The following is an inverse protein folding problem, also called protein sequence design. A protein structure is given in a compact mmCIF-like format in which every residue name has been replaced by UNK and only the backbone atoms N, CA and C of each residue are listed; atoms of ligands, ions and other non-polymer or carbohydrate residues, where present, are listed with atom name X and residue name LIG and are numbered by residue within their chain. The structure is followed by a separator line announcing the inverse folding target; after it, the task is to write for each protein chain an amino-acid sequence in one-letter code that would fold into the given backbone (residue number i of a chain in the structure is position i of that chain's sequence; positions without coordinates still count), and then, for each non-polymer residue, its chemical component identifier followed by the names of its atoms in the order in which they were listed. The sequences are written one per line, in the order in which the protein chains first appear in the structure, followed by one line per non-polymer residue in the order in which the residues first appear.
data_IF_699316962538
#
_entry.id   IF_699316962538
#
_cell.length_a   1.000
_cell.length_b   1.000
_cell.length_c   1.000
_cell.angle_alpha   90.00
_cell.angle_beta   90.00
_cell.angle_gamma   90.00
#
_symmetry.space_group_name_H-M   'P 1'
#
loop_
_entity.id
_entity.type
_entity.pdbx_description
1 polymer ?
#
# COMPACT_ATOMS: atom_id res chain seq x y z
N UNK A 1 -3.32 30.31 3.82
CA UNK A 1 -2.26 30.52 3.28
C UNK A 1 -1.74 29.98 2.26
N UNK A 2 -1.24 29.25 1.37
CA UNK A 2 -0.81 28.23 0.53
C UNK A 2 0.95 28.38 0.52
N UNK A 3 1.31 28.01 2.11
CA UNK A 3 3.04 28.01 2.25
C UNK A 3 3.46 27.55 0.92
N UNK A 4 4.33 27.55 0.15
CA UNK A 4 5.18 26.89 -0.77
C UNK A 4 6.77 27.51 -0.42
N UNK A 5 7.56 26.01 -0.34
CA UNK A 5 8.89 25.53 0.27
C UNK A 5 9.52 25.28 -0.71
N UNK A 6 11.05 25.54 -1.05
CA UNK A 6 12.02 25.20 -1.63
C UNK A 6 11.80 23.60 -1.49
N UNK A 7 12.24 22.92 -2.37
CA UNK A 7 12.26 21.21 -2.00
C UNK A 7 13.55 20.97 -0.95
N UNK A 8 14.92 21.73 -1.03
CA UNK A 8 15.75 21.88 -0.34
C UNK A 8 15.31 22.18 1.42
N UNK A 9 14.39 23.37 1.35
CA UNK A 9 14.26 23.54 2.57
C UNK A 9 12.86 22.54 3.32
N UNK A 10 11.94 21.74 2.48
CA UNK A 10 11.00 20.59 2.64
C UNK A 10 12.42 19.75 3.45
N UNK A 11 12.73 19.20 2.26
CA UNK A 11 14.09 17.79 2.76
C UNK A 11 14.73 18.25 4.15
N UNK A 12 15.49 19.53 4.00
CA UNK A 12 15.67 19.52 6.01
C UNK A 12 15.11 19.71 7.01
N UNK A 13 13.59 19.84 6.71
CA UNK A 13 12.66 19.72 7.56
C UNK A 13 12.19 18.55 7.89
N UNK A 14 12.33 17.48 6.77
CA UNK A 14 12.62 15.88 6.87
C UNK A 14 13.82 15.40 7.46
N UNK A 15 14.47 15.98 7.39
CA UNK A 15 16.07 15.44 7.92
C UNK A 15 16.40 14.21 6.61
N UNK A 16 15.85 14.96 5.78
CA UNK A 16 16.16 13.43 4.54
C UNK A 16 16.88 14.68 3.10
N UNK A 17 17.57 13.51 2.26
CA UNK A 17 18.27 14.48 1.02
C UNK A 17 17.35 14.95 0.37
N UNK A 18 17.29 16.26 -0.57
CA UNK A 18 16.15 16.27 -1.73
C UNK A 18 15.88 15.37 -2.68
N UNK A 19 16.79 14.66 -2.90
CA UNK A 19 17.05 13.36 -4.01
C UNK A 19 15.37 12.43 -3.77
N UNK A 20 15.74 11.87 -2.07
CA UNK A 20 14.65 11.02 -1.45
C UNK A 20 13.12 11.78 -1.70
N UNK A 21 13.65 13.38 -0.95
CA UNK A 21 11.96 13.67 -0.93
C UNK A 21 11.71 13.81 -2.75
N UNK A 22 12.26 14.15 -3.64
CA UNK A 22 11.92 13.82 -5.01
C UNK A 22 11.48 12.76 -5.41
N UNK A 23 11.65 12.27 -4.77
CA UNK A 23 11.38 10.12 -5.14
C UNK A 23 10.13 10.15 -4.73
N UNK A 24 9.50 10.32 -3.12
CA UNK A 24 8.62 10.35 -2.67
C UNK A 24 7.48 11.16 -3.15
N UNK A 25 8.02 12.30 -3.29
CA UNK A 25 7.24 13.21 -4.42
C UNK A 25 6.41 12.50 -5.47
N UNK A 26 7.07 12.14 -6.34
CA UNK A 26 6.69 11.30 -7.51
C UNK A 26 6.38 9.89 -7.27
N UNK A 27 6.55 9.34 -5.67
CA UNK A 27 5.50 8.03 -5.79
C UNK A 27 4.71 8.26 -5.40
N UNK A 28 4.15 9.33 -4.66
CA UNK A 28 2.64 9.77 -4.53
C UNK A 28 2.28 11.06 -5.11
N UNK A 29 2.38 10.97 -6.56
CA UNK A 29 1.91 11.87 -7.49
C UNK A 29 1.70 13.06 -7.45
N UNK A 30 2.34 13.75 -6.65
CA UNK A 30 2.43 14.99 -5.48
C UNK A 30 3.26 16.19 -6.87
N UNK A 31 2.55 17.21 -7.43
CA UNK A 31 3.20 18.10 -8.22
C UNK A 31 3.98 18.87 -7.15
N UNK A 32 5.24 19.64 -7.90
CA UNK A 32 6.22 20.66 -7.80
C UNK A 32 5.94 21.75 -8.21
N UNK A 33 5.61 22.88 -7.39
CA UNK A 33 5.00 24.04 -7.83
C UNK A 33 6.80 24.97 -8.10
N UNK A 34 6.95 25.91 -8.96
CA UNK A 34 7.55 27.06 -9.10
C UNK A 34 7.77 28.01 -8.32
N UNK A 35 8.67 28.21 -7.92
CA UNK A 35 8.76 29.52 -6.84
C UNK A 35 8.62 30.98 -7.71
N UNK A 36 7.87 32.15 -6.65
CA UNK A 36 7.57 32.99 -7.44
C UNK A 36 8.36 34.41 -7.43
N UNK A 37 9.60 33.82 -7.21
CA UNK A 37 10.81 34.70 -7.08
C UNK A 37 11.87 34.20 -7.91
N UNK A 38 11.67 33.04 -8.22
CA UNK A 38 12.75 32.34 -9.29
C UNK A 38 12.73 31.00 -9.79
N UNK A 39 12.47 31.09 -11.12
CA UNK A 39 11.34 30.02 -12.06
C UNK A 39 12.60 28.54 -11.81
N UNK A 40 14.06 28.69 -11.68
CA UNK A 40 14.89 28.09 -11.68
C UNK A 40 14.66 26.71 -10.33
N UNK A 41 13.84 27.47 -9.35
CA UNK A 41 13.80 27.16 -7.78
C UNK A 41 12.37 26.12 -7.91
N UNK A 42 12.48 24.62 -7.41
CA UNK A 42 11.66 23.64 -7.40
C UNK A 42 10.56 23.91 -6.13
N UNK A 43 9.34 24.34 -6.14
CA UNK A 43 9.08 24.58 -4.48
C UNK A 43 8.19 23.08 -4.08
N UNK A 44 7.46 22.90 -3.21
CA UNK A 44 6.65 21.98 -2.48
C UNK A 44 5.78 22.73 -1.82
N UNK A 45 4.59 22.55 -1.75
CA UNK A 45 3.70 22.69 -1.07
C UNK A 45 3.75 22.20 0.67
N UNK A 46 3.82 22.98 1.70
CA UNK A 46 3.61 22.55 3.12
C UNK A 46 2.38 21.70 3.03
N UNK A 47 1.50 21.30 2.88
CA UNK A 47 0.25 20.58 2.76
C UNK A 47 0.90 19.15 2.11
N UNK A 48 1.74 18.91 0.95
CA UNK A 48 2.49 17.94 0.19
C UNK A 48 3.16 17.43 0.79
N UNK A 49 3.95 18.10 1.80
CA UNK A 49 5.33 17.78 2.44
C UNK A 49 5.06 16.87 3.98
N UNK A 50 3.51 17.61 4.68
CA UNK A 50 3.29 17.04 5.91
C UNK A 50 2.37 16.11 5.37
N UNK A 51 1.48 15.15 4.15
CA UNK A 51 1.21 14.48 3.42
C UNK A 51 2.56 13.71 3.24
N UNK A 52 3.64 13.81 2.78
CA UNK A 52 4.23 12.72 2.57
C UNK A 52 5.54 12.47 3.73
N UNK A 53 5.25 13.14 4.64
CA UNK A 53 5.45 12.58 5.97
C UNK A 53 4.89 11.67 7.04
N UNK A 54 3.55 12.00 6.66
CA UNK A 54 3.04 10.70 7.17
C UNK A 54 2.78 10.05 6.82
N UNK A 55 3.19 9.54 5.07
CA UNK A 55 3.08 8.25 4.72
C UNK A 55 4.36 7.24 4.97
N UNK A 56 5.64 8.37 5.21
CA UNK A 56 6.91 7.91 5.14
C UNK A 56 7.31 7.19 6.96
N UNK A 57 6.39 8.34 7.37
CA UNK A 57 6.66 7.80 9.26
C UNK A 57 7.46 8.95 9.70
N UNK A 58 7.39 9.88 9.27
CA UNK A 58 8.62 11.16 9.56
C UNK A 58 7.76 12.51 10.33
N UNK A 59 8.83 12.81 11.39
CA UNK A 59 7.85 14.08 11.90
C UNK A 59 8.84 15.49 11.25
N UNK A 60 8.02 16.28 10.85
CA UNK A 60 8.35 17.79 10.25
C UNK A 60 8.98 18.05 11.44
N UNK A 61 10.17 18.62 11.02
CA UNK A 61 11.04 19.53 12.39
C UNK A 61 10.51 20.33 12.37
N UNK A 62 10.01 20.89 13.12
CA UNK A 62 9.91 22.61 13.02
C UNK A 62 11.27 23.52 12.64
N UNK A 63 11.09 24.48 11.76
CA UNK A 63 12.18 25.50 11.71
C UNK A 63 12.89 25.69 13.24
N UNK A 64 13.90 24.56 13.80
CA UNK A 64 14.78 25.32 14.58
C UNK A 64 16.01 26.27 13.96
N UNK A 65 15.49 27.57 14.35
CA UNK A 65 16.05 29.12 13.53
C UNK A 65 17.44 28.46 14.10
N UNK A 66 18.44 28.52 13.38
CA UNK A 66 19.90 27.99 12.93
C UNK A 66 20.51 29.70 14.16
N UNK A 67 20.23 29.51 15.13
CA UNK A 67 20.76 30.64 16.15
C UNK A 67 21.97 29.78 16.30
N UNK A 68 23.28 30.44 15.46
CA UNK A 68 24.89 30.22 15.29
C UNK A 68 24.90 30.83 17.11
N UNK A 69 25.70 29.96 17.51
CA UNK A 69 26.86 30.27 18.95
C UNK A 69 26.54 29.70 20.34
N UNK A 70 26.96 28.46 20.47
CA UNK A 70 27.21 27.91 21.88
C UNK A 70 27.81 26.66 21.31
N UNK A 71 29.33 26.70 22.36
CA UNK A 71 30.33 25.95 22.52
C UNK A 71 29.25 24.30 22.98
N UNK A 72 30.51 23.29 22.71
CA UNK A 72 29.93 21.91 23.01
C UNK A 72 30.46 22.25 24.33
N UNK A 73 29.58 21.84 25.55
CA UNK A 73 29.82 20.73 26.80
C UNK A 73 30.60 19.59 27.05
N UNK A 74 31.41 19.40 26.76
CA UNK A 74 32.18 17.81 27.12
C UNK A 74 31.47 17.27 28.20
N UNK A 75 31.27 15.82 27.55
CA UNK A 75 30.82 15.33 29.00
C UNK A 75 31.97 14.59 29.85
N UNK A 76 32.90 14.90 30.89
CA UNK A 76 33.45 14.49 31.37
C UNK A 76 32.78 14.53 33.31
N UNK A 77 33.67 13.38 33.84
CA UNK A 77 33.33 12.69 35.15
C UNK A 77 32.42 11.61 35.19
N UNK A 78 33.09 10.27 34.60
CA UNK A 78 32.22 9.33 35.60
C UNK A 78 32.88 9.69 37.16
N UNK A 79 31.39 9.67 37.52
CA UNK A 79 32.25 8.95 39.45
C UNK A 79 31.03 8.20 39.69
N UNK A 80 31.42 6.97 40.61
CA UNK A 80 30.44 6.06 41.06
C UNK A 80 29.83 6.18 42.36
N UNK A 81 28.35 6.00 42.04
CA UNK A 81 27.70 5.64 43.65
C UNK A 81 27.94 5.56 45.21
N UNK A 82 26.35 5.54 45.40
CA UNK A 82 26.09 6.62 47.00
C UNK A 82 26.37 5.92 48.22
N UNK A 83 26.54 6.19 49.35
CA UNK A 83 26.09 5.93 50.90
C UNK A 83 25.93 6.55 51.43
N UNK A 84 24.97 6.55 52.53
CA UNK A 84 24.05 8.01 53.25
C UNK A 84 24.15 8.30 54.52
N UNK A 85 24.37 9.69 55.04
CA UNK A 85 23.53 10.12 56.23
C UNK A 85 23.15 11.42 56.57
N UNK A 86 21.63 11.37 56.94
CA UNK A 86 21.63 12.81 58.10
C UNK A 86 21.17 13.94 57.22
N UNK A 87 19.45 13.78 57.47
CA UNK A 87 18.51 14.61 58.00
C UNK A 87 18.46 16.40 57.84
N UNK A 88 17.76 16.37 57.25
CA UNK A 88 17.54 17.95 57.24
C UNK A 88 15.92 18.31 56.71
N UNK A 89 14.77 18.34 56.74
CA UNK A 89 13.64 19.25 56.44
C UNK A 89 13.97 20.97 56.42
N UNK A 90 13.03 21.43 55.88
CA UNK A 90 12.01 21.66 55.37
C UNK A 90 11.96 22.40 54.02
N UNK A 91 10.70 22.30 53.25
CA UNK A 91 10.23 22.97 52.70
C UNK A 91 10.38 23.64 51.09
N UNK A 92 10.39 23.17 49.89
CA UNK A 92 10.14 24.11 48.98
C UNK A 92 8.94 23.25 47.71
N UNK A 93 8.00 24.03 47.57
CA UNK A 93 7.25 23.22 46.37
C UNK A 93 7.17 24.25 45.21
N UNK A 94 7.71 23.93 44.60
CA UNK A 94 7.68 24.49 42.72
C UNK A 94 7.92 23.57 41.88
N UNK A 95 7.04 23.26 40.97
CA UNK A 95 7.09 22.72 39.68
C UNK A 95 7.45 21.23 39.09
N UNK A 96 6.13 20.59 39.98
CA UNK A 96 6.78 18.77 39.35
C UNK A 96 5.44 19.42 37.92
N UNK A 97 6.20 19.80 36.82
CA UNK A 97 5.56 19.39 35.72
C UNK A 97 4.71 17.71 35.89
N UNK A 98 3.39 18.32 35.49
CA UNK A 98 2.68 16.90 35.20
C UNK A 98 2.95 16.04 33.93
N UNK A 99 3.93 15.15 33.89
CA UNK A 99 3.82 14.06 32.81
C UNK A 99 3.01 13.21 32.96
N UNK A 100 2.36 13.80 31.28
CA UNK A 100 1.09 12.61 31.40
C UNK A 100 2.02 10.96 31.63
N UNK A 101 1.43 10.86 32.64
CA UNK A 101 1.91 9.37 32.45
C UNK A 101 0.47 8.28 31.87
N UNK A 102 0.84 7.93 30.84
CA UNK A 102 -0.61 7.40 30.05
C UNK A 102 0.21 6.21 30.65
N UNK A 103 -1.12 5.26 31.75
CA UNK A 103 -0.91 4.23 32.02
C UNK A 103 -0.22 3.25 31.24
N UNK A 104 0.79 2.56 31.67
CA UNK A 104 1.16 1.09 31.22
C UNK A 104 0.09 0.35 30.89
N UNK A 105 -0.85 0.33 31.42
CA UNK A 105 -1.71 -0.29 30.81
C UNK A 105 -2.62 -0.29 29.78
N UNK A 106 -2.65 0.70 29.25
CA UNK A 106 -3.23 1.47 28.20
C UNK A 106 -2.22 1.02 27.28
N UNK A 107 -1.27 0.96 27.06
CA UNK A 107 -0.05 0.88 25.64
C UNK A 107 0.08 -0.68 26.01
N UNK A 108 -0.21 -1.37 26.73
CA UNK A 108 -0.29 -2.70 26.75
C UNK A 108 -1.30 -3.60 26.30
N UNK A 109 -2.52 -2.90 26.59
CA UNK A 109 -3.73 -2.68 25.83
C UNK A 109 -3.87 -2.63 24.35
N UNK A 110 -2.97 -1.70 24.08
CA UNK A 110 -2.87 -1.03 22.79
C UNK A 110 -2.21 -1.78 21.69
N UNK A 111 -1.11 -2.84 22.30
CA UNK A 111 -0.18 -3.54 21.86
C UNK A 111 -0.77 -4.89 21.43
N UNK A 112 -1.27 -5.42 22.86
CA UNK A 112 -2.09 -6.66 22.40
C UNK A 112 -3.35 -6.56 21.43
N UNK A 113 -3.79 -5.35 21.42
CA UNK A 113 -5.06 -4.91 20.09
C UNK A 113 -4.16 -5.09 18.74
N UNK A 114 -3.34 -4.53 18.47
CA UNK A 114 -2.65 -4.39 17.57
C UNK A 114 -2.20 -5.77 16.73
N UNK A 115 -1.62 -6.69 17.91
CA UNK A 115 -1.11 -7.91 17.62
C UNK A 115 -2.36 -8.98 17.09
N UNK A 116 -3.60 -8.94 17.79
CA UNK A 116 -4.67 -9.51 17.30
C UNK A 116 -5.01 -9.28 16.24
N UNK A 117 -4.97 -7.60 15.52
CA UNK A 117 -5.15 -7.35 14.06
C UNK A 117 -4.57 -7.60 13.16
N UNK A 118 -2.78 -8.30 13.41
CA UNK A 118 -1.91 -8.64 12.72
C UNK A 118 -2.02 -10.44 12.80
N UNK A 119 -2.79 -10.92 13.61
CA UNK A 119 -2.89 -12.42 13.79
C UNK A 119 -4.05 -12.16 12.54
N UNK A 120 -5.21 -11.62 12.78
CA UNK A 120 -6.60 -11.47 12.13
C UNK A 120 -6.22 -11.27 10.83
N UNK A 121 -4.90 -10.39 10.15
CA UNK A 121 -4.92 -9.81 9.05
C UNK A 121 -4.32 -11.17 8.15
N UNK A 122 -3.23 -11.76 8.89
CA UNK A 122 -2.40 -12.93 8.36
C UNK A 122 -3.06 -14.23 8.07
N UNK A 123 -4.40 -14.37 9.18
CA UNK A 123 -5.10 -14.89 8.81
C UNK A 123 -6.19 -14.98 7.29
N UNK A 124 -6.58 -13.97 7.56
CA UNK A 124 -6.86 -13.48 5.96
C UNK A 124 -6.37 -13.64 4.92
N UNK A 125 -4.78 -12.79 4.94
CA UNK A 125 -4.07 -13.36 3.91
C UNK A 125 -3.98 -14.80 3.40
N UNK A 126 -3.30 -15.80 4.70
CA UNK A 126 -3.41 -17.04 4.59
C UNK A 126 -4.48 -18.17 3.43
N UNK A 127 -5.83 -17.64 4.20
CA UNK A 127 -6.95 -18.19 3.58
C UNK A 127 -7.09 -17.90 2.00
N UNK A 128 -7.03 -16.77 2.04
CA UNK A 128 -6.74 -16.13 0.61
C UNK A 128 -6.21 -16.53 -0.61
N UNK A 129 -4.59 -16.39 0.03
CA UNK A 129 -3.85 -17.27 -0.70
C UNK A 129 -3.88 -19.03 -0.77
N UNK A 130 -4.64 -19.90 0.08
CA UNK A 130 -5.08 -20.89 0.17
C UNK A 130 -6.32 -20.96 -1.19
N UNK A 131 -7.61 -19.61 -0.61
CA UNK A 131 -8.64 -20.05 -1.79
C UNK A 131 -7.75 -19.79 -3.34
N UNK A 132 -6.64 -18.66 -3.52
CA UNK A 132 -6.49 -18.85 -5.37
C UNK A 132 -6.01 -20.12 -5.77
N UNK A 133 -4.80 -20.62 -4.71
CA UNK A 133 -4.31 -22.09 -5.61
C UNK A 133 -5.66 -22.98 -5.50
N UNK A 134 -6.35 -23.38 -4.49
CA UNK A 134 -7.42 -24.13 -4.93
C UNK A 134 -7.98 -23.15 -6.67
N UNK A 135 -8.21 -22.64 -6.35
CA UNK A 135 -9.01 -21.58 -7.79
C UNK A 135 -7.92 -22.09 -9.34
N UNK A 136 -6.70 -21.63 -9.09
CA UNK A 136 -6.01 -22.77 -9.62
C UNK A 136 -6.20 -23.99 -10.52
N UNK A 137 -6.32 -24.67 -8.99
CA UNK A 137 -6.06 -26.09 -9.44
C UNK A 137 -7.21 -26.54 -10.44
N UNK A 138 -8.54 -26.03 -9.33
CA UNK A 138 -9.26 -26.03 -10.47
C UNK A 138 -9.47 -25.48 -11.86
N UNK A 139 -9.25 -24.39 -12.12
CA UNK A 139 -9.10 -23.87 -13.42
C UNK A 139 -8.37 -24.87 -14.47
N UNK A 140 -7.19 -25.34 -13.52
CA UNK A 140 -6.16 -26.07 -14.86
C UNK A 140 -6.82 -27.41 -14.80
N UNK A 141 -7.35 -28.06 -13.74
CA UNK A 141 -8.23 -29.28 -13.92
C UNK A 141 -9.44 -29.47 -15.33
N UNK A 142 -10.48 -28.49 -14.65
CA UNK A 142 -11.36 -27.89 -15.87
C UNK A 142 -10.64 -27.47 -17.33
N UNK A 143 -9.52 -27.01 -17.43
CA UNK A 143 -8.65 -26.98 -19.21
C UNK A 143 -8.39 -28.34 -19.19
N UNK A 144 -7.91 -29.19 -18.26
CA UNK A 144 -7.19 -30.22 -18.92
C UNK A 144 -8.85 -31.34 -19.57
N UNK A 145 -9.57 -31.07 -18.54
CA UNK A 145 -10.85 -32.14 -18.51
C UNK A 145 -11.42 -31.49 -20.16
N UNK A 146 -11.48 -30.14 -20.34
CA UNK A 146 -11.89 -29.52 -21.48
C UNK A 146 -10.80 -30.35 -22.99
N UNK A 147 -9.92 -30.51 -23.08
CA UNK A 147 -8.84 -30.56 -23.84
C UNK A 147 -9.17 -32.29 -24.19
N UNK A 148 -9.16 -33.11 -22.94
CA UNK A 148 -9.23 -34.21 -22.99
C UNK A 148 -10.74 -34.89 -24.17
N UNK A 149 -11.79 -34.25 -23.82
CA UNK A 149 -12.52 -34.24 -24.41
C UNK A 149 -12.74 -33.95 -25.51
N UNK A 150 -12.17 -32.79 -26.10
CA UNK A 150 -12.36 -32.47 -27.16
C UNK A 150 -10.74 -33.48 -28.29
N UNK A 151 -10.26 -33.83 -27.37
CA UNK A 151 -9.02 -35.10 -28.11
C UNK A 151 -9.84 -36.51 -28.25
N UNK A 152 -10.70 -36.76 -27.38
CA UNK A 152 -11.12 -37.65 -27.53
C UNK A 152 -12.85 -37.67 -28.34
N UNK A 153 -13.22 -36.49 -28.73
CA UNK A 153 -14.00 -35.97 -29.56
C UNK A 153 -13.36 -36.61 -31.54
N UNK A 154 -12.27 -35.86 -31.23
CA UNK A 154 -11.63 -36.42 -32.70
C UNK A 154 -10.72 -37.39 -33.08
N UNK A 155 -10.38 -38.25 -31.52
CA UNK A 155 -9.95 -39.31 -32.18
C UNK A 155 -11.10 -41.10 -32.14
N UNK A 156 -12.41 -40.28 -31.52
CA UNK A 156 -13.42 -41.21 -31.46
C UNK A 156 -14.10 -41.07 -32.67
N UNK A 157 -14.01 -39.81 -33.40
CA UNK A 157 -14.88 -39.67 -34.65
C UNK A 157 -14.11 -40.41 -35.60
N UNK A 158 -12.67 -40.84 -35.63
CA UNK A 158 -12.40 -41.30 -36.63
C UNK A 158 -12.23 -42.75 -37.21
N UNK A 159 -12.69 -43.70 -35.99
CA UNK A 159 -12.85 -45.18 -36.33
C UNK A 159 -14.79 -45.32 -36.66
N UNK A 160 -15.47 -44.55 -36.92
CA UNK A 160 -16.52 -45.35 -37.55
C UNK A 160 -16.46 -44.77 -38.67
N UNK A 161 -15.79 -45.91 -39.12
CA UNK A 161 -15.87 -46.43 -40.79
C UNK A 161 -17.32 -46.28 -40.89
N UNK A 162 -18.50 -45.93 -41.60
CA UNK A 162 -19.97 -46.48 -42.12
C UNK A 162 -19.41 -46.88 -43.47
N UNK A 163 -19.72 -47.65 -43.87
CA UNK A 163 -19.28 -47.96 -45.39
C UNK A 163 -20.66 -47.50 -46.19
N UNK A 164 -21.00 -47.24 -47.06
CA UNK A 164 -21.65 -46.71 -48.15
C UNK A 164 -22.00 -47.81 -48.70
N UNK A 165 -22.98 -48.26 -48.93
CA UNK A 165 -23.70 -48.54 -50.55
C UNK A 165 -24.90 -47.87 -50.60
N UNK A 166 -24.94 -46.68 -51.77
CA UNK A 166 -25.55 -46.29 -52.75
C UNK A 166 -27.23 -47.25 -52.74
N UNK A 167 -28.62 -46.74 -52.93
CA UNK A 167 -29.20 -46.61 -53.66
C UNK A 167 -30.23 -45.58 -53.94
N UNK A 168 -30.27 -44.78 -54.56
CA UNK A 168 -31.37 -43.95 -56.09
C UNK A 168 -32.83 -44.26 -54.78
N UNK A 169 -33.13 -43.05 -55.04
CA UNK A 169 -34.39 -42.45 -56.05
C UNK A 169 -35.15 -41.15 -55.44
N UNK A 170 -34.84 -40.11 -56.58
CA UNK A 170 -35.74 -39.14 -56.82
C UNK A 170 -36.80 -39.44 -57.90
N UNK A 171 -37.86 -39.18 -57.55
CA UNK A 171 -38.18 -37.62 -57.94
C UNK A 171 -39.35 -37.25 -57.31
N UNK A 172 -39.34 -36.16 -56.25
CA UNK A 172 -40.58 -34.97 -57.38
C UNK A 172 -40.15 -33.27 -56.69
N UNK A 173 -40.64 -32.36 -57.59
CA UNK A 173 -40.21 -30.74 -57.89
C UNK A 173 -41.31 -30.80 -56.66
N UNK A 174 -41.35 -29.31 -55.92
CA UNK A 174 -41.97 -28.37 -55.86
C UNK A 174 -41.21 -26.93 -54.81
N UNK A 175 -40.70 -26.57 -55.97
CA UNK A 175 -40.34 -25.02 -55.87
C UNK A 175 -40.30 -23.77 -54.80
N UNK A 176 -39.02 -23.04 -54.67
CA UNK A 176 -39.18 -21.71 -53.80
C UNK A 176 -39.63 -20.43 -54.35
N UNK A 177 -40.13 -19.59 -53.51
CA UNK A 177 -39.93 -18.27 -53.66
C UNK A 177 -39.61 -17.62 -52.07
N UNK A 178 -38.92 -16.83 -51.85
CA UNK A 178 -38.49 -15.37 -51.43
C UNK A 178 -39.51 -14.83 -50.33
N UNK A 179 -38.56 -14.34 -49.87
CA UNK A 179 -38.54 -12.85 -49.05
C UNK A 179 -38.85 -12.77 -47.66
N UNK A 180 -37.92 -12.19 -46.23
CA UNK A 180 -37.91 -11.09 -45.96
C UNK A 180 -39.07 -10.85 -44.82
N UNK A 181 -38.70 -10.43 -43.41
CA UNK A 181 -38.65 -9.37 -42.07
C UNK A 181 -38.32 -9.44 -41.11
N UNK A 182 -37.39 -9.07 -40.63
CA UNK A 182 -37.15 -8.59 -39.77
C UNK A 182 -38.23 -7.05 -39.56
N UNK A 183 -38.91 -6.40 -38.45
CA UNK A 183 -37.79 -6.63 -37.14
C UNK A 183 -38.51 -6.63 -35.89
N UNK A 184 -37.65 -6.63 -34.71
CA UNK A 184 -37.99 -5.41 -33.27
C UNK A 184 -39.23 -5.98 -32.57
N UNK A 185 -38.41 -5.86 -31.12
CA UNK A 185 -38.94 -5.47 -29.77
C UNK A 185 -40.12 -5.82 -29.22
N UNK A 186 -39.60 -6.36 -27.89
CA UNK A 186 -40.29 -6.36 -26.71
C UNK A 186 -39.61 -6.74 -25.29
#
# INVERSE_FOLDING_TARGET
MMTILPVADGARLLGIHPKTLRHWLKEANMSLAIHPTDARIKCVSEEHLQRVASLHARSLQAPARLNTASPPLVPSQIQPLPVPANRGEPASPACLLPTPHVPDAELTQKLACLESRLDTLQEQIAQFALALLQERERSIEHRITTLESLMQHFMGGQMSNQPVPEVRKEPTCSVPPHRLLHPAEQ
#
